data_IF_511855959588
#
_entry.id   IF_511855959588
#
_cell.length_a   1.000
_cell.length_b   1.000
_cell.length_c   1.000
_cell.angle_alpha   90.00
_cell.angle_beta   90.00
_cell.angle_gamma   90.00
#
_symmetry.space_group_name_H-M   'P 1'
#
loop_
_entity.id
_entity.type
_entity.pdbx_description
1 polymer ?
#
# COMPACT_ATOMS: atom_id res chain seq x y z
N UNK A 1 11.22 -4.37 38.19
CA UNK A 1 11.02 -4.29 37.18
C UNK A 1 10.54 -3.88 36.55
N UNK A 2 10.44 -3.91 36.75
CA UNK A 2 9.87 -3.61 36.23
C UNK A 2 9.17 -3.21 35.20
N UNK A 3 9.36 -2.90 35.04
CA UNK A 3 8.56 -2.77 34.39
C UNK A 3 8.04 -2.42 34.08
N UNK A 4 7.84 -2.69 33.70
CA UNK A 4 6.72 -2.57 33.37
C UNK A 4 6.45 -2.75 32.94
N UNK A 5 6.66 -1.94 32.58
CA UNK A 5 6.02 -1.92 31.97
C UNK A 5 5.64 -2.17 31.63
N UNK A 6 6.03 -2.56 31.87
CA UNK A 6 5.18 -2.37 31.13
C UNK A 6 4.46 -2.03 30.74
N UNK A 7 4.50 -2.16 30.60
CA UNK A 7 3.27 -2.15 30.29
C UNK A 7 2.59 -1.76 29.76
N UNK A 8 2.96 -1.12 30.06
CA UNK A 8 1.85 -1.04 28.99
C UNK A 8 2.17 -1.04 28.54
N UNK A 9 2.33 -1.15 27.89
CA UNK A 9 1.54 -0.99 27.31
C UNK A 9 1.39 -2.10 26.54
N UNK A 10 0.92 -1.69 27.13
CA UNK A 10 0.37 -2.91 26.60
C UNK A 10 -0.89 -2.91 26.86
N UNK A 11 -1.19 -1.99 26.80
CA UNK A 11 -2.19 -2.62 26.79
C UNK A 11 -2.83 -2.21 25.99
N UNK A 12 -2.68 -1.71 26.00
CA UNK A 12 -2.98 -1.69 25.16
C UNK A 12 -3.56 -1.76 24.75
N UNK A 13 -3.38 -1.59 24.60
CA UNK A 13 -4.06 -2.38 23.43
C UNK A 13 -4.84 -3.45 23.44
N UNK A 14 -5.80 -2.96 23.87
CA UNK A 14 -7.00 -3.45 24.31
C UNK A 14 -7.79 -3.74 22.41
N UNK A 15 -7.03 -5.73 22.49
CA UNK A 15 -8.62 -6.26 21.64
C UNK A 15 -8.39 -5.46 20.04
N UNK A 16 -7.44 -4.88 19.62
CA UNK A 16 -7.42 -4.06 18.17
C UNK A 16 -6.54 -4.54 17.66
N UNK A 17 -5.94 -6.07 17.64
CA UNK A 17 -5.29 -6.09 17.00
C UNK A 17 -3.52 -5.74 17.13
N UNK A 18 -2.81 -6.59 15.93
CA UNK A 18 -1.67 -5.60 15.98
C UNK A 18 -1.43 -4.27 15.18
N UNK A 19 -0.63 -3.28 15.28
CA UNK A 19 -0.46 -2.03 14.83
C UNK A 19 -0.58 -2.28 13.71
N UNK A 20 -0.54 -1.29 13.00
CA UNK A 20 -0.37 -1.55 11.05
C UNK A 20 1.19 -1.04 10.69
N UNK A 21 1.83 -1.77 10.33
CA UNK A 21 2.81 -1.43 9.51
C UNK A 21 3.19 -0.62 8.61
N UNK A 22 4.08 -0.03 8.04
CA UNK A 22 4.40 0.68 6.83
C UNK A 22 5.40 -0.02 6.28
N UNK A 23 5.26 -0.63 5.29
CA UNK A 23 6.04 -1.52 3.97
C UNK A 23 6.52 -1.01 3.18
N UNK A 24 8.00 -0.60 2.93
CA UNK A 24 7.96 0.34 1.68
C UNK A 24 9.47 -0.49 0.80
N UNK A 25 9.82 -0.58 -0.49
CA UNK A 25 10.45 -1.17 -1.12
C UNK A 25 11.06 -0.04 -2.48
N UNK A 26 12.24 -0.28 -2.63
CA UNK A 26 12.92 0.77 -3.71
C UNK A 26 13.47 0.06 -5.09
N UNK A 27 13.61 0.78 -5.83
CA UNK A 27 14.30 0.07 -7.11
C UNK A 27 16.26 0.38 -6.81
N UNK A 28 16.71 -0.14 -7.51
CA UNK A 28 18.17 0.51 -7.57
C UNK A 28 18.38 1.61 -7.69
N UNK A 29 17.44 2.25 -8.60
CA UNK A 29 17.97 3.86 -8.70
C UNK A 29 17.24 4.70 -7.72
N UNK A 30 17.03 4.34 -6.81
CA UNK A 30 16.51 4.88 -5.49
C UNK A 30 14.57 5.36 -6.10
N UNK A 31 14.09 5.02 -6.94
CA UNK A 31 12.84 5.21 -6.82
C UNK A 31 12.01 4.25 -6.13
N UNK A 32 10.41 4.71 -5.53
CA UNK A 32 9.92 4.10 -4.81
C UNK A 32 9.38 3.04 -5.48
N UNK A 33 9.22 1.39 -5.55
CA UNK A 33 8.80 0.44 -5.63
C UNK A 33 7.55 0.24 -5.72
N UNK A 34 6.88 -0.05 -3.98
CA UNK A 34 5.71 -0.19 -3.61
C UNK A 34 6.11 0.47 -1.93
N UNK A 35 4.72 0.85 -1.66
CA UNK A 35 4.80 2.06 -0.04
C UNK A 35 3.80 1.18 0.51
N UNK A 36 3.41 0.35 1.07
CA UNK A 36 1.87 -0.23 1.54
C UNK A 36 1.73 -0.08 3.12
N UNK A 37 0.70 0.16 3.44
CA UNK A 37 0.22 -0.38 4.98
C UNK A 37 -0.42 -1.96 4.93
N UNK A 38 0.29 -2.37 6.24
CA UNK A 38 -0.30 -3.97 6.24
C UNK A 38 -0.62 -3.69 7.95
N UNK A 39 -1.56 -4.68 8.59
CA UNK A 39 -2.01 -4.79 9.71
C UNK A 39 -2.03 -6.37 9.45
N UNK A 40 -1.18 -7.22 10.13
CA UNK A 40 -1.23 -8.77 10.11
C UNK A 40 -1.04 -9.51 8.81
N UNK A 41 -0.49 -9.02 8.17
CA UNK A 41 0.04 -9.26 6.78
C UNK A 41 -1.11 -8.79 5.70
N UNK A 42 -1.83 -8.35 6.05
CA UNK A 42 -3.06 -7.63 5.59
C UNK A 42 -3.31 -6.41 4.95
N UNK A 43 -3.42 -5.81 3.67
CA UNK A 43 -3.34 -4.63 3.17
C UNK A 43 -4.41 -4.42 3.87
N UNK A 44 -4.15 -2.91 4.48
CA UNK A 44 -5.17 -2.10 5.33
C UNK A 44 -4.77 -0.26 5.38
N UNK A 45 -5.01 0.07 4.10
CA UNK A 45 -4.93 1.34 4.18
C UNK A 45 -4.25 1.62 2.90
N UNK A 46 -3.52 3.25 2.67
CA UNK A 46 -2.77 3.39 1.23
C UNK A 46 -2.06 2.52 0.85
N UNK A 47 -2.12 2.00 -0.57
CA UNK A 47 -1.13 1.05 -0.80
C UNK A 47 -0.74 1.70 -2.63
N UNK A 48 0.43 2.32 -2.76
CA UNK A 48 1.30 2.50 -4.18
C UNK A 48 1.78 1.89 -4.57
N UNK A 49 2.13 1.16 -6.02
CA UNK A 49 3.24 0.60 -6.49
C UNK A 49 3.49 1.53 -7.74
N UNK A 50 4.57 1.92 -8.60
CA UNK A 50 4.98 2.00 -9.04
C UNK A 50 6.12 1.30 -9.73
N UNK A 51 6.80 1.88 -11.23
CA UNK A 51 7.52 1.36 -12.54
C UNK A 51 8.89 2.09 -11.65
N UNK A 52 9.90 1.52 -12.30
CA UNK A 52 11.18 1.47 -11.60
C UNK A 52 11.30 3.46 -12.41
N UNK A 53 9.96 4.16 -13.62
CA UNK A 53 10.78 4.77 -13.95
C UNK A 53 9.96 6.05 -13.38
N UNK A 54 9.18 5.78 -12.16
CA UNK A 54 8.40 6.37 -11.42
C UNK A 54 6.84 6.70 -11.63
N UNK A 55 6.33 5.86 -12.70
CA UNK A 55 5.01 6.26 -13.44
C UNK A 55 4.62 5.30 -12.39
N UNK A 56 3.14 5.62 -12.44
CA UNK A 56 1.89 4.77 -11.26
C UNK A 56 1.78 3.66 -12.01
N UNK A 57 2.02 2.25 -11.22
CA UNK A 57 1.23 0.87 -11.75
C UNK A 57 -0.22 1.01 -11.03
N UNK A 58 -0.17 1.36 -9.40
CA UNK A 58 -1.55 1.52 -9.28
C UNK A 58 -1.41 1.92 -7.70
N UNK A 59 -2.35 2.78 -7.36
CA UNK A 59 -2.74 3.40 -6.19
C UNK A 59 -4.30 3.70 -5.73
N UNK A 60 -4.34 3.40 -4.53
CA UNK A 60 -5.36 3.35 -3.78
C UNK A 60 -5.14 3.11 -2.28
N UNK A 61 -6.45 3.16 -1.58
CA UNK A 61 -6.97 2.41 -0.32
C UNK A 61 -7.48 0.88 -0.53
N UNK A 62 -6.83 0.05 0.74
CA UNK A 62 -7.29 -1.30 0.57
C UNK A 62 -7.91 -1.13 2.03
N UNK A 63 -9.52 -1.67 1.73
CA UNK A 63 -9.99 -2.42 3.57
C UNK A 63 -10.00 -3.83 3.87
N UNK A 64 -9.36 -4.03 4.88
CA UNK A 64 -9.72 -5.33 5.09
C UNK A 64 -9.22 -6.83 4.22
N UNK A 65 -8.24 -6.09 3.77
CA UNK A 65 -7.38 -6.84 2.45
C UNK A 65 -8.10 -6.55 0.97
N UNK A 66 -9.07 -5.48 1.10
CA UNK A 66 -9.66 -5.51 -0.51
C UNK A 66 -9.59 -4.21 -0.99
N UNK A 67 -9.79 -3.97 -2.40
CA UNK A 67 -9.44 -2.46 -3.16
C UNK A 67 -10.66 -1.83 -2.34
N UNK A 68 -11.18 -0.62 -2.13
CA UNK A 68 -12.20 0.11 -2.02
C UNK A 68 -11.90 1.61 -2.59
N UNK A 69 -12.89 2.27 -2.77
CA UNK A 69 -12.65 3.82 -3.26
C UNK A 69 -12.22 4.02 -4.53
N UNK A 70 -11.80 4.85 -5.08
CA UNK A 70 -11.16 5.07 -6.53
C UNK A 70 -9.41 5.04 -6.06
N UNK A 71 -9.35 4.38 -7.32
CA UNK A 71 -8.09 3.82 -7.58
C UNK A 71 -7.80 4.44 -8.83
N UNK A 72 -6.01 4.46 -8.63
CA UNK A 72 -5.45 4.45 -10.26
C UNK A 72 -4.60 3.68 -10.54
N UNK A 73 -5.48 3.31 -11.62
CA UNK A 73 -4.27 1.73 -12.43
C UNK A 73 -4.07 1.88 -13.55
N UNK A 74 -2.53 1.68 -13.59
CA UNK A 74 -2.04 2.12 -15.12
C UNK A 74 -2.24 0.65 -16.08
N UNK A 75 -2.59 1.61 -17.10
CA UNK A 75 -2.81 0.24 -18.34
C UNK A 75 -1.27 0.28 -18.99
N UNK A 76 -0.98 -1.17 -19.12
CA UNK A 76 0.21 -0.82 -19.97
C UNK A 76 0.02 -1.71 -20.90
N UNK A 77 0.26 -0.70 -21.96
CA UNK A 77 0.01 -1.78 -23.55
C UNK A 77 1.23 -1.53 -24.31
N UNK A 78 1.87 -3.09 -24.44
CA UNK A 78 2.90 -3.45 -24.95
C UNK A 78 3.26 -3.72 -26.13
N UNK A 79 2.98 -2.55 -27.08
CA UNK A 79 2.59 -2.85 -29.06
C UNK A 79 3.97 -2.05 -29.20
N UNK A 80 4.69 -2.54 -29.77
CA UNK A 80 5.92 -1.63 -30.55
C UNK A 80 6.53 -0.89 -29.69
N UNK A 81 7.64 0.00 -30.33
CA UNK A 81 8.39 0.87 -30.37
C UNK A 81 7.38 2.05 -29.29
N UNK A 82 6.21 2.58 -29.70
CA UNK A 82 5.36 3.16 -28.99
C UNK A 82 4.75 3.07 -28.22
N UNK A 83 5.02 2.62 -26.80
CA UNK A 83 4.95 1.94 -25.72
C UNK A 83 4.35 3.30 -24.83
N UNK A 84 2.94 3.33 -24.35
CA UNK A 84 2.77 4.35 -23.43
C UNK A 84 1.84 3.69 -22.40
N UNK A 85 2.08 4.68 -21.29
CA UNK A 85 1.98 4.01 -20.07
C UNK A 85 0.65 4.68 -19.33
N UNK A 86 -0.59 4.59 -19.73
CA UNK A 86 -2.00 5.24 -19.21
C UNK A 86 -2.32 4.76 -17.76
N UNK A 87 -2.84 6.09 -17.10
CA UNK A 87 -3.35 5.82 -16.03
C UNK A 87 -5.11 6.13 -15.90
N UNK A 88 -5.74 4.86 -15.41
CA UNK A 88 -7.17 5.84 -15.21
C UNK A 88 -7.46 5.09 -14.04
N UNK A 89 -8.99 6.40 -13.88
CA UNK A 89 -9.21 5.97 -12.59
C UNK A 89 -10.54 4.86 -12.40
N UNK A 90 -10.16 4.02 -11.58
CA UNK A 90 -11.14 2.78 -11.02
C UNK A 90 -11.79 2.87 -10.06
N UNK A 91 -13.04 2.83 -10.04
CA UNK A 91 -14.09 2.92 -8.46
C UNK A 91 -14.62 1.95 -8.34
N UNK A 92 -14.41 1.53 -7.07
CA UNK A 92 -14.49 0.24 -6.06
C UNK A 92 -15.77 0.76 -5.07
N UNK A 93 -15.91 -0.38 -4.37
CA UNK A 93 -16.81 -0.23 -3.56
C UNK A 93 -16.56 1.07 -2.13
N UNK A 94 -17.26 1.90 -2.27
CA UNK A 94 -16.99 2.56 -1.09
C UNK A 94 -15.79 2.07 0.09
N UNK A 95 -15.02 2.92 0.46
CA UNK A 95 -13.99 2.38 1.70
C UNK A 95 -15.04 2.66 3.80
#
# INVERSE_FOLDING_TARGET
MKRILSLIGVVLVVGCGPPPELLESYYDNGQLMVRGIYRDGVPEGLNETYHENGVVVQKGTYKDGEKCGEWLEGSRSVTGPNYSEEVETVTYDPC
#
